data_IF_657434405869
#
_entry.id   IF_657434405869
#
_cell.length_a   1.000
_cell.length_b   1.000
_cell.length_c   1.000
_cell.angle_alpha   90.00
_cell.angle_beta   90.00
_cell.angle_gamma   90.00
#
_symmetry.space_group_name_H-M   'P 1'
#
loop_
_entity.id
_entity.type
_entity.pdbx_description
1 polymer ?
#
# COMPACT_ATOMS: atom_id res chain seq x y z
N UNK A 1 -23.27 -8.19 -2.76
CA UNK A 1 -22.30 -6.67 -3.23
C UNK A 1 -21.24 -7.53 -3.10
N UNK A 2 -20.15 -7.24 -4.42
CA UNK A 2 -18.77 -7.85 -4.37
C UNK A 2 -18.11 -6.95 -3.25
N UNK A 3 -17.64 -7.50 -2.11
CA UNK A 3 -17.30 -6.55 -0.96
C UNK A 3 -15.68 -6.03 -1.04
N UNK A 4 -15.07 -6.35 -2.33
CA UNK A 4 -13.77 -5.27 -2.43
C UNK A 4 -14.09 -4.17 -3.39
N UNK A 5 -15.53 -3.91 -4.08
CA UNK A 5 -15.65 -2.88 -4.68
C UNK A 5 -16.12 -1.67 -3.91
N UNK A 6 -16.01 -2.22 -2.43
CA UNK A 6 -16.82 -1.81 -1.44
C UNK A 6 -14.93 -0.62 -0.72
N UNK A 7 -14.19 -2.16 -0.40
CA UNK A 7 -13.07 -1.54 0.09
C UNK A 7 -12.34 -0.76 -1.09
N UNK A 8 -12.42 -0.75 -2.33
CA UNK A 8 -11.58 0.01 -3.17
C UNK A 8 -12.09 1.04 -3.39
N UNK A 9 -13.58 1.22 -3.28
CA UNK A 9 -14.10 2.86 -3.55
C UNK A 9 -13.81 3.14 -4.52
N UNK A 10 -13.95 4.44 -4.97
CA UNK A 10 -13.58 5.26 -6.24
C UNK A 10 -12.07 5.13 -6.65
N UNK A 11 -11.35 4.46 -6.04
CA UNK A 11 -9.76 3.82 -6.81
C UNK A 11 -10.48 2.94 -7.95
N UNK A 12 -9.09 3.11 -9.41
CA UNK A 12 -9.24 2.27 -10.06
C UNK A 12 -8.50 0.86 -9.66
N UNK A 13 -8.96 -0.55 -10.18
CA UNK A 13 -8.50 -1.61 -9.93
C UNK A 13 -6.98 -1.99 -10.18
N UNK A 14 -6.28 -1.04 -11.01
CA UNK A 14 -5.07 -0.65 -11.58
C UNK A 14 -4.44 -0.09 -10.08
N UNK A 15 -4.75 0.85 -9.98
CA UNK A 15 -4.21 1.54 -8.85
C UNK A 15 -4.47 0.59 -7.26
N UNK A 16 -4.84 -0.02 -7.30
CA UNK A 16 -4.92 -0.74 -6.39
C UNK A 16 -4.53 -2.25 -6.61
N UNK A 17 -3.90 -2.87 -7.68
CA UNK A 17 -3.14 -4.05 -7.90
C UNK A 17 -1.89 -3.51 -8.03
N UNK A 18 -1.63 -2.17 -8.01
CA UNK A 18 -0.12 -1.55 -7.89
C UNK A 18 0.08 -1.56 -6.24
N UNK A 19 -1.08 -0.83 -5.47
CA UNK A 19 -0.34 -0.32 -4.34
C UNK A 19 -0.12 -1.94 -3.56
N UNK A 20 -0.74 -3.01 -3.74
CA UNK A 20 -0.99 -4.55 -3.70
C UNK A 20 0.08 -5.11 -3.25
N UNK A 21 1.10 -4.57 -4.72
CA UNK A 21 2.54 -4.95 -5.13
C UNK A 21 3.28 -4.71 -4.59
N UNK A 22 3.30 -3.39 -3.89
CA UNK A 22 4.88 -2.67 -2.65
C UNK A 22 5.34 -3.34 -1.90
N UNK A 23 6.33 -3.00 -1.95
CA UNK A 23 7.13 -3.57 -0.73
C UNK A 23 6.82 -2.91 0.93
N UNK A 24 6.90 -3.37 2.06
CA UNK A 24 6.21 -2.58 3.47
C UNK A 24 6.82 -1.19 3.24
N UNK A 25 8.45 -1.10 2.77
CA UNK A 25 9.29 -0.14 2.70
C UNK A 25 8.68 1.04 1.94
N UNK A 26 8.05 0.59 0.51
CA UNK A 26 7.69 1.64 -0.04
C UNK A 26 6.38 1.62 0.04
N UNK A 27 5.32 1.08 0.91
CA UNK A 27 4.37 1.61 1.30
C UNK A 27 4.24 3.09 2.73
N UNK A 28 5.70 2.20 3.03
CA UNK A 28 6.33 3.38 4.23
C UNK A 28 6.40 4.68 3.84
N UNK A 29 7.18 4.60 2.71
CA UNK A 29 7.37 6.18 1.66
C UNK A 29 6.15 6.36 1.48
N UNK A 30 5.39 5.85 1.07
CA UNK A 30 4.04 6.60 0.44
C UNK A 30 3.08 7.22 1.41
N UNK A 31 3.13 6.64 2.51
CA UNK A 31 2.35 6.67 3.60
C UNK A 31 2.59 8.60 4.18
N UNK A 32 4.36 8.35 4.33
CA UNK A 32 4.91 9.88 4.79
C UNK A 32 4.71 11.06 4.02
N UNK A 33 5.12 10.31 2.48
CA UNK A 33 4.93 11.65 1.57
C UNK A 33 3.54 11.95 1.32
N UNK A 34 2.64 10.87 1.61
CA UNK A 34 1.17 11.66 2.25
C UNK A 34 0.91 12.58 3.05
N UNK A 35 1.03 12.13 4.15
CA UNK A 35 1.42 13.29 5.19
C UNK A 35 1.93 14.12 5.09
N UNK A 36 3.00 14.02 4.52
CA UNK A 36 3.79 15.08 4.10
C UNK A 36 3.34 16.43 3.20
N UNK A 37 2.23 15.89 1.77
CA UNK A 37 1.75 16.45 1.53
C UNK A 37 0.79 17.09 2.58
N UNK A 38 0.01 16.72 2.91
CA UNK A 38 -1.12 16.92 3.57
C UNK A 38 -0.71 17.65 4.85
N UNK A 39 0.65 18.00 5.03
CA UNK A 39 1.05 19.19 6.45
C UNK A 39 1.42 20.02 5.77
N UNK A 40 2.00 20.18 4.41
CA UNK A 40 2.40 21.14 3.68
C UNK A 40 0.77 22.21 3.05
N UNK A 41 0.00 21.42 2.87
CA UNK A 41 -1.63 21.93 2.25
C UNK A 41 -1.91 22.78 3.32
N UNK A 42 -2.29 22.26 4.33
CA UNK A 42 -2.26 23.00 5.88
C UNK A 42 -1.93 24.13 6.24
N UNK A 43 -0.27 24.21 6.24
CA UNK A 43 0.31 25.15 6.33
C UNK A 43 -0.17 26.36 5.22
N UNK A 44 0.16 26.18 4.33
CA UNK A 44 -0.57 27.31 3.09
C UNK A 44 -1.66 27.30 3.16
N UNK A 45 -2.64 27.17 3.62
CA UNK A 45 -3.78 27.46 3.71
C UNK A 45 -4.84 26.84 2.59
N UNK A 46 -4.20 25.46 2.10
CA UNK A 46 -5.28 25.02 0.72
C UNK A 46 -5.65 23.71 1.58
N UNK A 47 -6.19 23.71 2.45
CA UNK A 47 -6.81 22.15 3.20
C UNK A 47 -7.44 20.96 1.86
N UNK A 48 -8.34 22.21 0.82
CA UNK A 48 -8.95 21.58 -0.21
C UNK A 48 -7.95 20.37 -1.49
N UNK A 49 -6.78 20.95 -1.20
CA UNK A 49 -5.63 19.98 -2.05
C UNK A 49 -5.21 18.64 -1.10
N UNK A 50 -5.55 18.76 0.25
CA UNK A 50 -5.37 17.24 0.47
C UNK A 50 -6.54 16.61 0.86
N UNK A 51 -7.67 16.90 0.16
CA UNK A 51 -8.84 16.21 0.30
C UNK A 51 -9.09 15.93 -1.13
N UNK A 52 -8.27 16.12 -2.27
CA UNK A 52 -7.96 15.35 -3.45
C UNK A 52 -7.21 14.75 -4.42
N UNK A 53 -5.87 14.56 -2.46
CA UNK A 53 -5.05 13.37 -2.73
C UNK A 53 -5.59 11.97 -3.01
N UNK A 54 -5.34 11.52 -4.33
CA UNK A 54 -6.26 10.32 -4.43
C UNK A 54 -4.80 9.03 -4.90
N UNK A 55 -5.39 8.04 -4.76
CA UNK A 55 -3.75 7.32 -5.27
C UNK A 55 -2.92 7.51 -6.52
N UNK A 56 -3.87 8.25 -7.73
CA UNK A 56 -3.25 7.85 -8.74
C UNK A 56 -2.06 9.34 -8.51
N UNK A 57 -2.70 10.28 -7.75
CA UNK A 57 -1.60 11.27 -7.58
C UNK A 57 -0.45 11.25 -6.75
N UNK A 58 -0.97 10.66 -5.53
CA UNK A 58 0.21 9.62 -4.94
C UNK A 58 1.28 8.40 -5.57
N UNK A 59 0.61 7.81 -6.53
CA UNK A 59 1.38 7.11 -6.80
C UNK A 59 2.15 7.88 -8.22
N UNK A 60 1.78 8.91 -8.82
CA UNK A 60 2.46 9.86 -9.88
C UNK A 60 3.84 10.64 -8.79
N UNK A 61 3.76 11.29 -7.73
CA UNK A 61 4.42 11.77 -6.93
C UNK A 61 5.72 10.60 -6.69
N UNK A 62 5.07 9.74 -5.69
CA UNK A 62 6.14 8.40 -5.95
C UNK A 62 7.19 8.24 -6.84
N UNK A 63 6.27 7.64 -8.03
CA UNK A 63 7.29 7.95 -9.19
C UNK A 63 8.33 8.95 -9.33
N UNK A 64 7.44 10.30 -9.86
CA UNK A 64 8.43 11.45 -9.84
C UNK A 64 9.67 11.64 -8.78
N UNK A 65 9.47 11.29 -7.31
CA UNK A 65 10.23 11.33 -6.15
C UNK A 65 11.52 10.23 -6.40
N UNK A 66 11.60 9.38 -6.53
CA UNK A 66 12.16 7.72 -6.82
C UNK A 66 12.81 8.07 -8.27
N UNK A 67 12.23 8.82 -9.38
CA UNK A 67 12.97 8.56 -10.08
C UNK A 67 14.10 9.96 -10.19
N UNK A 68 13.99 11.53 -9.67
CA UNK A 68 14.73 11.93 -9.16
C UNK A 68 15.88 11.65 -8.12
N UNK A 69 15.70 10.77 -7.37
CA UNK A 69 16.74 10.36 -6.31
C UNK A 69 17.13 9.37 -6.80
N UNK A 70 16.90 8.56 -8.09
CA UNK A 70 17.39 7.51 -9.30
C UNK A 70 18.67 8.56 -10.13
N UNK A 71 18.64 9.07 -10.36
CA UNK A 71 18.74 10.14 -11.49
C UNK A 71 20.35 10.86 -10.18
N UNK A 72 19.88 11.25 -9.12
CA UNK A 72 20.90 11.88 -8.20
C UNK A 72 22.46 10.46 -7.72
N UNK A 73 21.41 9.47 -7.69
CA UNK A 73 22.21 8.31 -7.22
C UNK A 73 23.54 7.94 -8.82
N UNK A 74 22.87 8.39 -9.73
CA UNK A 74 23.38 7.73 -11.08
C UNK A 74 24.71 8.95 -11.21
N UNK A 75 24.67 10.42 -10.72
CA UNK A 75 25.50 11.52 -10.58
C UNK A 75 26.49 11.19 -9.59
N UNK A 76 26.18 10.30 -9.04
CA UNK A 76 27.34 10.97 -8.05
C UNK A 76 28.59 9.38 -8.41
N UNK A 77 29.71 9.86 -7.57
CA UNK A 77 31.17 9.27 -7.82
C UNK A 77 30.61 7.57 -7.55
N UNK A 78 31.30 6.51 -8.05
CA UNK A 78 31.24 5.85 -7.62
C UNK A 78 31.78 5.22 -6.00
N UNK A 79 31.06 4.73 -5.18
CA UNK A 79 31.52 4.79 -3.58
C UNK A 79 31.03 3.26 -3.56
N UNK A 80 31.72 2.56 -2.61
CA UNK A 80 31.23 1.35 -2.31
C UNK A 80 29.82 1.14 -1.74
N UNK A 81 28.70 -0.08 -2.13
CA UNK A 81 27.50 0.17 -2.21
C UNK A 81 26.65 0.33 -3.09
N UNK A 82 27.20 1.21 -4.25
CA UNK A 82 25.83 2.03 -5.16
C UNK A 82 25.82 0.80 -6.19
N UNK A 83 26.27 -0.54 -6.28
CA UNK A 83 25.97 -1.52 -6.79
C UNK A 83 24.25 -2.22 -6.56
N UNK A 84 24.47 -2.20 -4.88
CA UNK A 84 23.24 -2.94 -3.78
C UNK A 84 22.23 -1.73 -4.02
N UNK A 85 23.01 -0.50 -4.36
CA UNK A 85 21.32 0.56 -4.64
C UNK A 85 20.93 1.31 -5.74
N UNK A 86 21.59 0.44 -6.86
CA UNK A 86 21.48 0.85 -7.87
C UNK A 86 20.44 -0.53 -8.48
N UNK A 87 20.85 -1.92 -7.60
CA UNK A 87 19.77 -2.85 -8.03
C UNK A 87 18.90 -2.74 -7.08
N UNK A 88 18.40 -2.07 -6.17
CA UNK A 88 17.32 -1.80 -5.16
C UNK A 88 16.58 -0.94 -5.62
N UNK A 89 17.22 0.09 -7.08
CA UNK A 89 16.44 1.29 -7.03
C UNK A 89 15.74 0.53 -8.29
N UNK A 90 16.11 -0.53 -9.77
CA UNK A 90 15.66 -1.48 -10.55
C UNK A 90 14.59 -2.09 -10.20
N UNK A 91 14.51 -2.75 -8.90
CA UNK A 91 13.80 -4.06 -8.02
C UNK A 91 12.26 -2.88 -7.86
N UNK A 92 12.81 -1.52 -7.76
CA UNK A 92 11.53 -1.17 -6.97
C UNK A 92 10.33 -0.75 -7.51
N UNK A 93 9.66 -0.73 -6.83
CA UNK A 93 8.15 -0.69 -7.65
C UNK A 93 7.08 0.19 -8.07
N UNK A 94 7.71 1.73 -7.15
CA UNK A 94 7.32 3.13 -7.47
C UNK A 94 8.00 3.70 -8.57
N UNK A 95 8.97 2.92 -9.26
CA UNK A 95 9.94 3.36 -10.16
C UNK A 95 9.04 2.13 -11.35
N UNK A 96 8.14 1.50 -11.80
CA UNK A 96 7.80 0.54 -12.78
C UNK A 96 6.46 1.11 -13.50
N UNK A 97 7.00 2.11 -14.45
CA UNK A 97 5.89 2.87 -15.42
C UNK A 97 4.77 1.67 -16.12
N UNK A 98 5.13 0.58 -16.41
CA UNK A 98 3.72 -0.09 -16.67
C UNK A 98 3.24 -0.67 -15.61
N UNK A 99 1.82 -1.03 -15.38
CA UNK A 99 0.97 -1.55 -14.81
C UNK A 99 0.39 -2.45 -15.18
N UNK A 100 1.88 -3.56 -15.99
CA UNK A 100 1.54 -4.84 -16.62
C UNK A 100 0.96 -6.13 -15.37
N UNK A 101 1.42 -6.27 -14.52
CA UNK A 101 1.63 -7.35 -13.39
C UNK A 101 0.40 -7.14 -12.73
N UNK A 102 -0.65 -6.69 -13.27
CA UNK A 102 -1.48 -7.21 -12.30
C UNK A 102 -1.85 -8.03 -11.46
N UNK A 103 -1.64 -7.98 -10.04
CA UNK A 103 -2.45 -9.17 -9.26
C UNK A 103 -3.54 -9.54 -9.77
N UNK A 104 -4.13 -10.78 -9.25
CA UNK A 104 -5.55 -11.05 -9.05
C UNK A 104 -6.04 -10.60 -8.14
N UNK A 105 -7.46 -10.85 -8.17
CA UNK A 105 -8.59 -10.51 -7.42
C UNK A 105 -8.59 -11.47 -6.01
N UNK A 106 -8.36 -12.42 -5.89
CA UNK A 106 -7.97 -12.80 -4.81
C UNK A 106 -6.41 -13.13 -4.31
N UNK A 107 -5.86 -12.10 -4.52
CA UNK A 107 -3.84 -11.62 -4.38
C UNK A 107 -4.70 -10.28 -3.68
N UNK A 108 -5.56 -9.64 -4.47
CA UNK A 108 -5.42 -7.73 -3.98
C UNK A 108 -6.48 -8.46 -2.52
N UNK A 109 -7.33 -8.83 -2.46
CA UNK A 109 -8.06 -9.56 -1.45
C UNK A 109 -7.17 -10.10 0.01
N UNK A 110 -6.36 -10.45 -0.68
CA UNK A 110 -5.60 -11.16 0.91
C UNK A 110 -4.54 -10.45 1.32
N UNK A 111 -4.04 -9.31 0.32
CA UNK A 111 -3.04 -7.33 0.65
C UNK A 111 -4.11 -7.16 1.10
N UNK A 112 -5.66 -6.81 1.59
CA UNK A 112 -5.69 -5.71 1.95
C UNK A 112 -6.80 -6.79 3.31
N UNK A 113 -6.64 -7.40 3.18
CA UNK A 113 -6.78 -8.24 4.61
C UNK A 113 -8.62 -8.61 4.65
N UNK A 114 -9.03 -8.82 3.58
CA UNK A 114 -10.68 -9.39 3.03
C UNK A 114 -10.03 -10.63 3.30
N UNK A 115 -11.12 -11.19 4.02
CA UNK A 115 -11.24 -12.73 4.69
C UNK A 115 -11.32 -13.70 3.61
N UNK A 116 -11.00 -14.74 2.96
CA UNK A 116 -12.00 -15.53 2.29
C UNK A 116 -13.19 -16.14 2.64
N UNK A 117 -14.50 -16.34 1.77
CA UNK A 117 -15.32 -17.23 2.36
C UNK A 117 -15.07 -18.45 2.97
N UNK A 118 -13.96 -19.67 2.92
CA UNK A 118 -13.25 -20.39 3.81
C UNK A 118 -13.26 -20.20 5.27
N UNK A 119 -12.82 -18.84 5.55
CA UNK A 119 -12.63 -18.61 7.18
C UNK A 119 -13.63 -18.75 7.90
N UNK A 120 -14.61 -18.10 6.79
CA UNK A 120 -16.05 -18.27 7.91
C UNK A 120 -16.68 -19.05 8.47
N UNK A 121 -15.90 -20.73 8.03
CA UNK A 121 -16.00 -21.44 8.08
C UNK A 121 -15.29 -21.93 9.36
N UNK A 122 -14.26 -21.84 9.66
CA UNK A 122 -13.72 -22.04 10.78
C UNK A 122 -13.64 -21.20 12.07
N UNK A 123 -14.93 -21.24 12.85
CA UNK A 123 -14.91 -21.00 14.31
C UNK A 123 -14.42 -21.68 15.19
N UNK A 124 -13.98 -21.77 16.28
CA UNK A 124 -13.52 -22.70 17.21
C UNK A 124 -14.85 -22.46 17.86
N UNK A 125 -15.42 -23.69 18.01
CA UNK A 125 -16.84 -24.10 18.57
C UNK A 125 -16.13 -24.11 20.74
N UNK A 126 -16.16 -22.97 21.04
CA UNK A 126 -16.07 -22.99 22.24
C UNK A 126 -16.91 -22.52 22.70
N UNK A 127 -18.14 -23.41 23.34
CA UNK A 127 -19.19 -23.19 23.82
C UNK A 127 -18.95 -22.88 25.61
N UNK A 128 -19.40 -22.19 26.35
CA UNK A 128 -19.43 -21.55 27.57
C UNK A 128 -19.51 -23.21 28.51
N UNK A 129 -18.68 -24.20 29.05
CA UNK A 129 -18.75 -24.82 29.75
C UNK A 129 -19.68 -23.97 31.57
N UNK A 130 -20.71 -24.70 30.94
CA UNK A 130 -21.35 -24.20 32.35
C UNK A 130 -21.22 -25.34 33.39
N UNK A 131 -20.98 -24.43 34.99
CA UNK A 131 -20.44 -25.24 35.84
C UNK A 131 -21.89 -25.06 36.90
N UNK A 132 -21.94 -26.22 37.19
CA UNK A 132 -23.30 -26.59 37.64
C UNK A 132 -22.69 -26.84 39.17
N UNK A 133 -22.99 -25.69 40.26
CA UNK A 133 -23.31 -26.12 41.14
C UNK A 133 -24.50 -26.61 42.04
N UNK A 134 -23.90 -27.80 42.16
CA UNK A 134 -25.18 -28.43 43.00
C UNK A 134 -24.54 -28.56 44.55
N UNK A 135 -25.24 -27.69 45.01
CA UNK A 135 -25.53 -27.80 46.46
C UNK A 135 -26.08 -28.83 47.24
N UNK A 136 -25.81 -29.86 48.27
CA UNK A 136 -26.34 -30.18 49.36
C UNK A 136 -24.96 -30.30 50.15
#
# INVERSE_FOLDING_TARGET
MDDLYEVIGNNRIEDVSWICSLSESELDLLISLKKLVILRAKAIGHVELAEKFDLKMLRAIGFVVMEHFRQKVKDLPPVPGMDETSAYLDGCNLLKSKLGDNLSIEEMKSCLGMKSEKDYFKRPQDGPKVRTQSRR
#
